data_IF_921276996480
#
_entry.id   IF_921276996480
#
_cell.length_a   1.000
_cell.length_b   1.000
_cell.length_c   1.000
_cell.angle_alpha   90.00
_cell.angle_beta   90.00
_cell.angle_gamma   90.00
#
_symmetry.space_group_name_H-M   'P 1'
#
loop_
_entity.id
_entity.type
_entity.pdbx_description
1 polymer ?
#
# COMPACT_ATOMS: atom_id res chain seq x y z
N UNK A 1 0.73 -1.97 17.90
CA UNK A 1 -0.41 -2.40 17.08
C UNK A 1 -0.73 -0.68 16.29
N UNK A 2 -1.30 -0.76 15.07
CA UNK A 2 -1.76 -0.51 13.64
C UNK A 2 -3.21 -0.56 13.52
N UNK A 3 -4.02 0.24 13.76
CA UNK A 3 -5.40 0.25 13.43
C UNK A 3 -5.72 1.45 12.45
N UNK A 4 -6.54 1.36 11.58
CA UNK A 4 -6.62 2.49 10.39
C UNK A 4 -8.18 2.24 9.69
N UNK A 5 -7.67 3.52 8.81
CA UNK A 5 -8.72 3.31 7.17
C UNK A 5 -8.04 3.05 6.10
N UNK A 6 -8.68 2.83 4.96
CA UNK A 6 -8.48 2.63 3.81
C UNK A 6 -9.21 3.28 2.96
N UNK A 7 -9.45 4.83 2.39
CA UNK A 7 -9.68 5.71 1.44
C UNK A 7 -9.85 5.03 0.32
N UNK A 8 -10.98 4.14 0.12
CA UNK A 8 -11.32 3.42 -1.15
C UNK A 8 -12.41 4.11 -2.33
N UNK A 9 -12.46 3.50 -3.34
CA UNK A 9 -14.03 3.55 -4.08
C UNK A 9 -14.43 5.09 -3.74
N UNK A 10 -13.54 6.05 -3.83
CA UNK A 10 -13.77 7.54 -3.45
C UNK A 10 -14.49 8.22 -4.75
N UNK A 11 -14.72 7.56 -5.82
CA UNK A 11 -15.17 8.45 -6.82
C UNK A 11 -16.72 7.95 -6.86
N UNK A 12 -18.18 8.74 -7.22
CA UNK A 12 -17.85 9.68 -7.53
C UNK A 12 -18.20 10.70 -5.67
N UNK A 13 -18.66 10.48 -4.79
CA UNK A 13 -19.26 10.67 -3.97
C UNK A 13 -18.22 11.51 -3.06
N UNK A 14 -16.98 11.10 -2.62
CA UNK A 14 -15.79 11.97 -1.47
C UNK A 14 -15.43 13.01 -2.41
N UNK A 15 -14.65 12.41 -4.04
CA UNK A 15 -14.20 13.16 -4.62
C UNK A 15 -15.30 14.67 -5.32
N UNK A 16 -16.30 14.26 -5.14
CA UNK A 16 -17.00 15.57 -5.64
C UNK A 16 -18.13 16.29 -4.34
N UNK A 17 -18.06 15.38 -3.03
CA UNK A 17 -17.88 16.20 -1.92
C UNK A 17 -16.83 17.30 -1.60
N UNK A 18 -15.54 16.93 -2.16
CA UNK A 18 -14.09 17.62 -1.47
C UNK A 18 -14.14 18.80 -2.61
N UNK A 19 -14.62 18.52 -4.19
CA UNK A 19 -14.19 19.39 -4.92
C UNK A 19 -15.25 20.95 -4.59
N UNK A 20 -16.54 20.08 -4.78
CA UNK A 20 -17.55 21.48 -3.82
C UNK A 20 -17.50 22.46 -2.91
N UNK A 21 -16.57 21.96 -2.01
CA UNK A 21 -15.87 22.89 -0.36
C UNK A 21 -15.25 23.61 -1.28
N UNK A 22 -13.83 23.24 -2.12
CA UNK A 22 -13.23 24.05 -2.78
C UNK A 22 -13.86 25.09 -4.27
N UNK A 23 -15.00 24.79 -3.99
CA UNK A 23 -15.97 25.76 -5.18
C UNK A 23 -15.36 25.15 -6.93
N UNK A 24 -14.86 24.11 -7.00
CA UNK A 24 -13.99 23.72 -8.39
C UNK A 24 -14.73 22.14 -8.75
N UNK A 25 -14.37 21.82 -10.02
CA UNK A 25 -15.03 21.01 -10.66
C UNK A 25 -14.15 19.52 -10.17
N UNK A 26 -13.07 19.39 -9.94
CA UNK A 26 -11.88 18.43 -9.27
C UNK A 26 -11.44 19.11 -8.38
N UNK A 27 -11.21 18.76 -7.04
CA UNK A 27 -10.08 19.20 -6.27
C UNK A 27 -9.32 17.89 -5.58
N UNK A 28 -7.83 18.26 -5.93
CA UNK A 28 -7.01 17.26 -5.12
C UNK A 28 -7.50 16.94 -3.81
N UNK A 29 -6.93 15.60 -3.28
CA UNK A 29 -6.78 15.40 -1.50
C UNK A 29 -5.60 15.93 -1.12
N UNK A 30 -5.52 17.75 -1.12
CA UNK A 30 -4.59 17.67 -0.44
C UNK A 30 -3.96 18.08 0.96
N UNK A 31 -3.20 18.54 1.48
CA UNK A 31 -3.00 18.58 2.97
C UNK A 31 -3.97 19.11 3.99
N UNK A 32 -5.09 20.21 3.79
CA UNK A 32 -6.48 19.90 4.14
C UNK A 32 -7.10 18.96 4.12
N UNK A 33 -7.57 18.41 2.83
CA UNK A 33 -8.01 17.40 3.13
C UNK A 33 -7.53 16.24 4.03
N UNK A 34 -6.58 15.81 3.95
CA UNK A 34 -6.03 14.98 4.85
C UNK A 34 -5.90 15.32 6.17
N UNK A 35 -5.60 16.58 6.44
CA UNK A 35 -5.87 17.26 8.17
C UNK A 35 -6.88 16.95 8.70
N UNK A 36 -8.06 17.14 7.78
CA UNK A 36 -9.26 16.87 8.65
C UNK A 36 -9.28 15.25 8.65
N UNK A 37 -9.30 14.01 7.97
CA UNK A 37 -8.45 13.05 7.70
C UNK A 37 -7.89 12.64 8.95
N UNK A 38 -6.98 12.71 9.24
CA UNK A 38 -5.48 12.94 10.29
C UNK A 38 -6.73 12.94 12.03
N UNK A 39 -7.33 13.91 12.00
CA UNK A 39 -8.05 14.75 12.96
C UNK A 39 -8.79 13.33 13.32
N UNK A 40 -9.77 13.10 12.35
CA UNK A 40 -10.46 11.50 12.82
C UNK A 40 -10.14 10.69 13.55
N UNK A 41 -8.99 10.33 12.83
CA UNK A 41 -8.19 9.09 13.12
C UNK A 41 -7.59 9.29 14.39
N UNK A 42 -6.84 10.17 14.23
CA UNK A 42 -6.66 10.51 16.22
C UNK A 42 -8.05 10.53 17.28
N UNK A 43 -8.99 11.38 16.83
CA UNK A 43 -9.99 11.24 17.92
C UNK A 43 -10.44 9.91 18.10
N UNK A 44 -10.77 9.08 16.85
CA UNK A 44 -10.71 7.64 16.95
C UNK A 44 -9.67 6.63 17.23
N UNK A 45 -8.41 7.17 18.31
CA UNK A 45 -7.17 6.89 18.58
C UNK A 45 -6.57 6.48 17.44
N UNK A 46 -7.00 5.70 16.52
CA UNK A 46 -6.73 5.16 15.12
C UNK A 46 -4.68 6.09 14.93
N UNK A 47 -4.13 5.25 14.11
CA UNK A 47 -2.86 5.49 13.81
C UNK A 47 -1.95 5.49 12.56
N UNK A 48 -3.17 4.85 11.38
CA UNK A 48 -2.59 4.09 10.33
C UNK A 48 -3.73 4.65 9.28
N UNK A 49 -3.26 4.50 7.71
CA UNK A 49 -3.80 5.21 6.60
C UNK A 49 -3.58 4.50 5.42
N UNK A 50 -4.27 3.49 5.06
CA UNK A 50 -4.15 3.90 3.16
C UNK A 50 -4.94 4.93 2.41
N UNK A 51 -4.64 5.42 1.97
CA UNK A 51 -4.92 6.93 1.26
C UNK A 51 -5.55 6.81 -0.05
N UNK A 52 -6.25 7.60 -0.63
CA UNK A 52 -6.94 7.76 -2.14
C UNK A 52 -6.23 7.30 -2.61
N UNK A 53 -6.49 6.32 -3.81
CA UNK A 53 -5.78 6.20 -4.99
C UNK A 53 -6.53 5.64 -6.04
N UNK A 54 -7.85 5.58 -6.45
CA UNK A 54 -8.46 5.46 -7.67
C UNK A 54 -7.85 5.96 -8.66
N UNK A 55 -7.85 5.46 -9.53
CA UNK A 55 -7.37 5.93 -10.99
C UNK A 55 -8.37 7.03 -11.29
N UNK A 56 -8.47 7.70 -11.88
CA UNK A 56 -8.94 8.57 -12.92
C UNK A 56 -9.19 9.20 -14.67
N UNK A 57 -9.80 8.84 -15.39
CA UNK A 57 -9.94 9.51 -16.42
C UNK A 57 -9.93 10.78 -17.06
N UNK A 58 -10.70 11.85 -16.21
CA UNK A 58 -10.81 13.12 -15.80
C UNK A 58 -10.75 14.01 -14.38
N UNK A 59 -9.83 14.43 -14.00
CA UNK A 59 -8.43 14.39 -14.47
C UNK A 59 -7.54 12.87 -14.61
N UNK A 60 -6.94 12.49 -15.58
CA UNK A 60 -5.56 11.55 -15.26
C UNK A 60 -4.77 12.22 -14.24
N UNK A 61 -4.10 11.01 -13.98
CA UNK A 61 -4.25 9.72 -13.42
C UNK A 61 -5.29 9.10 -12.38
N UNK A 62 -5.89 10.54 -11.62
CA UNK A 62 -6.63 9.81 -10.60
C UNK A 62 -5.82 10.38 -9.12
N UNK A 63 -6.12 10.39 -8.21
CA UNK A 63 -5.71 10.37 -6.46
C UNK A 63 -4.09 10.05 -6.53
N UNK A 64 -3.06 10.71 -6.50
CA UNK A 64 -2.17 10.59 -5.35
C UNK A 64 -1.80 11.10 -4.65
N UNK A 65 -1.69 10.31 -3.46
CA UNK A 65 -1.18 10.91 -1.87
C UNK A 65 0.20 11.45 -1.54
N UNK A 66 1.27 11.19 -2.70
CA UNK A 66 2.57 11.18 -2.37
C UNK A 66 2.85 12.65 -3.32
N UNK A 67 1.84 13.13 -4.17
CA UNK A 67 2.70 13.86 -4.92
C UNK A 67 1.64 14.81 -5.42
N UNK A 68 0.72 14.67 -5.41
CA UNK A 68 -0.70 15.65 -5.42
C UNK A 68 -0.33 16.68 -4.30
N UNK A 69 0.06 16.54 -3.00
CA UNK A 69 0.71 17.86 -2.71
C UNK A 69 1.74 17.12 -1.74
N UNK A 70 3.19 17.81 -1.39
CA UNK A 70 4.24 17.18 -0.84
C UNK A 70 4.20 17.57 0.81
N UNK A 71 3.12 18.13 0.78
CA UNK A 71 2.80 18.17 2.41
C UNK A 71 2.20 17.01 2.95
N UNK A 72 1.50 16.49 2.11
CA UNK A 72 0.48 15.04 2.51
C UNK A 72 1.29 14.17 3.82
N UNK A 73 2.47 14.00 2.94
CA UNK A 73 3.12 12.73 3.56
C UNK A 73 3.82 13.67 5.16
N UNK A 74 4.75 14.75 5.07
CA UNK A 74 5.07 15.24 5.93
C UNK A 74 4.27 15.41 7.54
N UNK A 75 2.85 15.80 6.97
CA UNK A 75 1.78 16.24 7.42
C UNK A 75 1.13 14.65 8.46
N UNK A 76 0.98 13.85 7.71
CA UNK A 76 0.72 12.61 8.44
C UNK A 76 1.73 11.92 9.71
N UNK A 77 2.83 12.26 9.45
CA UNK A 77 4.03 12.32 10.32
C UNK A 77 4.04 12.64 11.62
N UNK A 78 3.46 14.47 11.34
CA UNK A 78 3.56 15.36 12.25
C UNK A 78 2.43 14.78 13.20
N UNK A 79 1.34 14.08 12.71
CA UNK A 79 0.02 14.05 12.84
C UNK A 79 0.08 12.49 13.69
N UNK A 80 1.18 11.92 13.73
CA UNK A 80 1.59 10.56 14.45
C UNK A 80 0.82 9.47 13.11
N UNK A 81 0.39 9.72 12.06
CA UNK A 81 -0.46 8.76 11.06
C UNK A 81 0.78 7.56 10.50
N UNK A 82 0.90 6.94 10.76
CA UNK A 82 1.62 5.80 9.92
C UNK A 82 0.75 5.59 8.02
N UNK A 83 1.52 6.09 7.46
CA UNK A 83 0.74 6.08 5.90
C UNK A 83 1.84 4.90 5.38
N UNK A 84 0.91 3.94 4.69
CA UNK A 84 0.78 2.64 3.52
C UNK A 84 0.29 2.61 2.71
N UNK A 85 0.54 1.88 2.44
CA UNK A 85 -0.02 1.56 0.69
C UNK A 85 -0.80 0.52 0.26
N UNK A 86 -2.37 0.03 -0.56
CA UNK A 86 -2.59 -0.86 -1.23
C UNK A 86 -1.92 -2.03 -0.90
N UNK A 87 -2.76 -3.44 -0.94
CA UNK A 87 -1.87 -4.30 -1.62
C UNK A 87 -1.29 -4.59 -2.96
N UNK A 88 -1.45 -3.61 -3.77
CA UNK A 88 -1.36 -3.31 -5.26
C UNK A 88 -0.22 -2.38 -5.18
N UNK A 89 0.17 -1.93 -4.36
CA UNK A 89 1.18 -0.49 -4.32
C UNK A 89 2.12 -0.34 -3.92
N UNK A 90 3.43 -1.26 -4.09
CA UNK A 90 4.77 -1.56 -3.15
C UNK A 90 5.38 -0.54 -3.30
N UNK A 91 5.85 -0.54 -1.76
CA UNK A 91 7.78 0.83 -1.77
C UNK A 91 7.26 2.30 -1.97
N UNK A 92 6.14 2.31 -1.02
CA UNK A 92 5.29 3.80 -1.26
C UNK A 92 4.53 3.99 -2.28
N UNK A 93 4.59 3.57 -2.95
CA UNK A 93 4.13 4.06 -4.66
C UNK A 93 3.21 3.58 -4.97
N UNK A 94 2.31 5.53 -5.02
CA UNK A 94 0.67 4.51 -6.04
C UNK A 94 0.57 4.26 -7.28
N UNK A 95 -0.03 3.01 -7.40
CA UNK A 95 -0.36 3.14 -8.87
C UNK A 95 -0.49 4.23 -9.63
N UNK A 96 -1.22 4.99 -9.35
CA UNK A 96 -1.05 6.59 -10.29
C UNK A 96 -0.23 7.08 -10.48
N UNK A 97 1.01 6.91 -9.87
CA UNK A 97 2.20 6.96 -10.42
C UNK A 97 2.81 6.72 -11.33
N UNK A 98 2.89 5.36 -11.42
CA UNK A 98 3.18 4.71 -12.76
C UNK A 98 2.79 5.04 -14.02
N UNK A 99 1.22 5.16 -13.68
CA UNK A 99 0.22 5.40 -14.87
C UNK A 99 0.54 7.13 -15.24
N UNK A 100 0.83 8.30 -14.40
CA UNK A 100 1.07 9.39 -14.72
C UNK A 100 2.27 9.41 -15.89
N UNK A 101 3.17 8.61 -15.49
CA UNK A 101 4.92 9.13 -16.58
C UNK A 101 5.31 7.48 -16.58
N UNK A 102 4.38 6.69 -17.42
CA UNK A 102 4.36 5.39 -17.70
C UNK A 102 5.72 5.13 -18.47
N UNK A 103 6.69 3.95 -18.19
CA UNK A 103 7.77 3.62 -18.24
C UNK A 103 7.92 2.65 -19.20
N UNK A 104 8.53 2.63 -20.75
CA UNK A 104 8.80 1.85 -21.81
C UNK A 104 8.62 0.47 -21.09
N UNK A 105 7.90 -0.37 -21.37
CA UNK A 105 7.95 -1.84 -21.07
C UNK A 105 7.06 -2.38 -20.12
N UNK A 106 6.43 -1.55 -19.47
CA UNK A 106 4.73 -1.47 -18.61
C UNK A 106 5.25 -1.98 -17.01
N UNK A 107 4.36 -2.30 -16.06
CA UNK A 107 4.24 -2.85 -15.45
C UNK A 107 4.44 -4.46 -15.22
N UNK A 108 5.70 -5.18 -15.66
CA UNK A 108 6.38 -5.88 -15.84
C UNK A 108 7.98 -6.50 -15.39
N UNK A 109 7.89 -7.07 -14.27
CA UNK A 109 9.34 -7.69 -13.59
C UNK A 109 9.96 -8.81 -14.67
N UNK A 110 9.64 -9.06 -15.06
CA UNK A 110 10.12 -10.67 -16.35
C UNK A 110 10.44 -9.44 -17.20
N UNK A 111 10.27 -8.89 -17.93
CA UNK A 111 10.62 -7.84 -19.14
C UNK A 111 11.25 -6.23 -18.85
N UNK A 112 10.84 -5.63 -17.48
CA UNK A 112 11.06 -3.92 -17.43
C UNK A 112 11.57 -3.95 -16.01
N UNK A 113 12.32 -5.38 -15.12
CA UNK A 113 12.60 -5.17 -13.72
C UNK A 113 13.48 -3.93 -13.36
N UNK A 114 14.72 -3.05 -14.63
CA UNK A 114 15.28 -1.80 -13.68
C UNK A 114 14.25 -0.80 -13.55
N UNK A 115 13.31 -0.75 -14.51
CA UNK A 115 12.42 0.48 -14.37
C UNK A 115 11.72 0.13 -12.98
N UNK A 116 10.94 -0.85 -13.21
CA UNK A 116 10.08 -1.17 -11.83
C UNK A 116 11.03 -1.03 -10.61
N UNK A 117 12.28 -1.57 -10.57
CA UNK A 117 12.84 -1.22 -9.21
C UNK A 117 13.31 0.46 -9.14
N UNK A 118 13.48 1.27 -10.18
CA UNK A 118 13.97 2.70 -10.08
C UNK A 118 12.57 3.15 -9.68
N UNK A 119 11.30 3.33 -10.00
CA UNK A 119 10.06 3.46 -9.47
C UNK A 119 9.87 3.33 -8.31
N UNK A 120 10.23 1.74 -7.64
CA UNK A 120 10.19 1.40 -6.25
C UNK A 120 11.08 2.29 -5.34
N UNK A 121 12.38 2.13 -5.81
CA UNK A 121 13.43 2.91 -5.57
C UNK A 121 13.00 4.29 -4.76
N UNK A 122 12.37 5.13 -5.76
CA UNK A 122 12.18 6.89 -5.64
C UNK A 122 11.55 6.89 -4.61
N UNK A 123 10.12 5.71 -4.28
CA UNK A 123 9.15 5.79 -3.28
C UNK A 123 9.47 5.57 -2.13
N UNK A 124 10.15 4.53 -1.77
CA UNK A 124 11.42 4.57 -0.69
C UNK A 124 13.05 6.03 -0.19
N UNK A 125 13.34 6.28 -1.05
CA UNK A 125 13.58 7.22 -1.05
C UNK A 125 13.31 8.64 -0.27
N UNK A 126 12.38 8.61 -1.12
CA UNK A 126 11.08 10.16 -0.63
C UNK A 126 10.70 9.89 0.29
N UNK A 127 10.25 8.53 0.81
CA UNK A 127 9.64 8.25 2.51
C UNK A 127 10.25 8.97 3.59
N UNK A 128 11.88 8.74 3.56
CA UNK A 128 12.95 9.31 4.18
C UNK A 128 12.65 9.05 5.57
N UNK A 129 12.87 9.64 6.72
CA UNK A 129 12.66 9.45 8.19
C UNK A 129 11.31 9.66 8.65
N UNK A 130 9.88 9.39 7.71
CA UNK A 130 8.93 9.51 8.12
C UNK A 130 8.17 8.37 8.38
N UNK A 131 7.85 8.02 9.68
CA UNK A 131 7.32 6.26 9.94
C UNK A 131 6.51 5.98 8.98
N UNK A 132 6.82 4.68 8.46
CA UNK A 132 6.41 3.93 7.18
C UNK A 132 6.08 2.73 7.11
N UNK A 133 4.98 2.10 6.69
CA UNK A 133 4.56 0.75 6.93
C UNK A 133 4.94 0.48 4.98
N UNK A 134 5.61 -0.22 4.95
CA UNK A 134 5.94 -0.77 3.65
C UNK A 134 5.20 -1.71 2.95
N UNK A 135 4.48 -1.46 1.66
CA UNK A 135 3.89 -2.80 1.41
C UNK A 135 5.00 -3.39 0.34
N UNK A 136 4.69 -4.91 0.73
CA UNK A 136 5.83 -5.58 -0.03
C UNK A 136 5.04 -6.06 -1.05
N UNK A 137 6.04 -7.39 -1.85
CA UNK A 137 5.45 -7.48 -3.18
C UNK A 137 5.27 -7.05 -4.50
N UNK A 138 4.42 -7.60 -5.25
CA UNK A 138 3.83 -7.12 -6.88
C UNK A 138 2.95 -8.08 -6.84
N UNK A 139 1.95 -6.95 -7.61
CA UNK A 139 0.94 -8.03 -8.49
C UNK A 139 1.03 -7.33 -9.71
N UNK A 140 -0.19 -8.07 -10.86
CA UNK A 140 0.14 -7.51 -11.96
C UNK A 140 -0.81 -6.03 -11.97
N UNK A 141 -0.47 -5.36 -12.95
CA UNK A 141 -1.43 -3.78 -13.25
C UNK A 141 -2.96 -4.42 -13.69
N UNK A 142 -3.04 -3.45 -12.20
CA UNK A 142 -4.83 -3.19 -12.36
C UNK A 142 -5.46 -4.50 -11.35
N UNK A 143 -4.52 -4.69 -10.17
CA UNK A 143 -5.55 -6.00 -9.96
C UNK A 143 -5.22 -7.09 -9.73
N UNK A 144 -4.26 -7.67 -10.82
CA UNK A 144 -4.51 -8.69 -11.42
C UNK A 144 -3.25 -9.78 -11.17
N UNK A 145 -3.07 -10.46 -11.81
CA UNK A 145 -2.10 -11.88 -11.32
C UNK A 145 -1.13 -11.55 -12.03
N UNK A 146 0.25 -11.76 -11.66
CA UNK A 146 1.85 -11.65 -12.34
C UNK A 146 1.29 -12.69 -13.81
N UNK A 147 1.94 -12.17 -14.99
CA UNK A 147 1.83 -12.92 -15.75
C UNK A 147 3.82 -13.30 -15.95
N UNK A 148 3.98 -14.24 -15.77
CA UNK A 148 5.14 -15.65 -15.78
C UNK A 148 5.12 -16.89 -15.55
N UNK A 149 6.40 -17.72 -16.25
CA UNK A 149 6.15 -18.24 -16.14
C UNK A 149 6.00 -19.72 -14.53
N UNK A 150 7.15 -18.78 -13.90
CA UNK A 150 7.12 -19.25 -12.01
C UNK A 150 6.57 -17.57 -11.39
N UNK A 151 5.35 -17.62 -11.41
CA UNK A 151 5.14 -16.09 -10.19
C UNK A 151 5.73 -16.57 -9.04
N UNK A 152 6.27 -17.41 -8.60
CA UNK A 152 6.58 -17.35 -6.91
C UNK A 152 7.85 -17.10 -7.08
N UNK A 153 8.82 -17.67 -7.85
CA UNK A 153 10.20 -17.18 -8.16
C UNK A 153 10.78 -16.07 -8.54
N UNK A 154 9.67 -14.89 -9.19
CA UNK A 154 9.39 -13.68 -9.71
C UNK A 154 8.75 -13.45 -7.83
N UNK A 155 7.80 -13.27 -7.35
CA UNK A 155 7.45 -12.76 -5.76
C UNK A 155 8.77 -12.93 -4.90
N UNK A 156 9.56 -14.10 -4.67
CA UNK A 156 11.27 -14.39 -3.83
C UNK A 156 11.92 -13.49 -4.05
N UNK A 157 11.99 -12.97 -5.88
CA UNK A 157 12.89 -11.98 -6.44
C UNK A 157 13.13 -10.32 -6.38
N UNK A 158 11.07 -10.53 -5.90
CA UNK A 158 10.33 -8.79 -5.40
C UNK A 158 10.79 -8.35 -4.13
N UNK A 159 10.78 -9.88 -3.42
CA UNK A 159 11.02 -9.39 -1.88
C UNK A 159 12.31 -9.32 -1.59
N UNK A 160 13.03 -9.85 -2.20
CA UNK A 160 14.56 -10.01 -2.19
C UNK A 160 15.25 -8.28 -2.46
N UNK A 161 14.57 -7.94 -3.34
CA UNK A 161 14.82 -6.83 -4.35
C UNK A 161 14.58 -5.03 -3.63
N UNK A 162 13.49 -5.50 -2.91
CA UNK A 162 12.63 -4.67 -2.17
C UNK A 162 13.14 -4.33 -0.86
N UNK A 163 13.99 -5.72 -0.22
CA UNK A 163 14.46 -5.38 0.96
C UNK A 163 15.77 -4.84 0.96
N UNK A 164 16.52 -4.90 -0.55
CA UNK A 164 17.78 -4.47 -0.20
C UNK A 164 17.46 -2.84 -0.55
N UNK A 165 16.55 -2.39 -1.29
CA UNK A 165 15.92 -0.92 -1.69
C UNK A 165 16.23 -0.81 0.27
N UNK A 166 15.18 -1.13 0.89
CA UNK A 166 15.24 -0.51 2.62
C UNK A 166 16.31 -0.22 3.08
N UNK A 167 16.79 -2.13 2.95
CA UNK A 167 18.42 -1.77 4.00
C UNK A 167 19.29 -0.53 3.41
N UNK A 168 19.58 -0.34 1.78
CA UNK A 168 20.24 1.00 1.05
C UNK A 168 19.40 2.62 1.97
N UNK A 169 18.72 2.64 1.81
CA UNK A 169 17.75 3.44 2.46
C UNK A 169 17.84 4.18 3.66
N UNK A 170 17.33 3.08 4.54
CA UNK A 170 16.80 2.84 5.69
C UNK A 170 17.81 2.73 6.90
N UNK A 171 18.83 1.82 6.08
CA UNK A 171 19.97 1.55 7.30
C UNK A 171 19.88 0.11 7.31
N UNK A 172 18.49 -0.37 7.57
CA UNK A 172 18.07 -1.82 7.71
C UNK A 172 17.08 -2.40 6.84
N UNK A 173 16.76 -3.64 6.93
CA UNK A 173 15.98 -4.51 6.01
C UNK A 173 14.56 -5.29 7.00
N UNK A 174 14.17 -4.53 8.17
CA UNK A 174 13.92 -4.62 9.06
C UNK A 174 12.23 -3.66 9.36
N UNK A 175 12.77 -2.57 8.63
CA UNK A 175 11.59 -1.63 8.67
C UNK A 175 9.99 -1.96 8.64
N UNK A 176 8.95 -1.19 8.99
CA UNK A 176 7.80 -2.22 9.23
C UNK A 176 7.48 -2.57 7.72
N UNK A 177 6.93 -3.44 7.91
CA UNK A 177 7.02 -4.45 5.96
C UNK A 177 5.71 -4.94 6.10
N UNK A 178 4.76 -5.21 5.13
CA UNK A 178 3.24 -5.78 5.50
C UNK A 178 3.47 -6.33 3.86
N UNK A 179 2.97 -8.15 3.70
CA UNK A 179 2.36 -8.13 2.64
C UNK A 179 0.90 -8.75 2.83
N UNK A 180 0.33 -8.43 1.73
CA UNK A 180 -1.27 -9.00 2.07
C UNK A 180 -1.41 -9.91 1.18
N UNK A 181 -1.94 -10.95 1.69
CA UNK A 181 -2.70 -12.39 1.18
C UNK A 181 -3.76 -11.81 0.44
N UNK A 182 -4.38 -11.43 -0.57
CA UNK A 182 -5.75 -10.88 -1.00
C UNK A 182 -5.84 -12.34 -2.30
N UNK A 183 -6.98 -12.49 -2.69
CA UNK A 183 -7.27 -12.98 -3.94
C UNK A 183 -6.50 -13.70 -4.26
N UNK A 184 -5.52 -14.27 -5.63
CA UNK A 184 -5.22 -14.68 -6.30
C UNK A 184 -3.58 -15.01 -5.65
N UNK A 185 -3.31 -13.77 -4.44
CA UNK A 185 -1.89 -14.01 -3.78
C UNK A 185 -2.33 -15.41 -2.91
N UNK A 186 -3.22 -15.47 -2.15
CA UNK A 186 -3.16 -16.75 -1.56
C UNK A 186 -3.25 -18.16 -2.08
N UNK A 187 -3.19 -18.04 -3.11
CA UNK A 187 -3.09 -19.23 -4.15
C UNK A 187 -1.38 -19.49 -4.28
N UNK A 188 -0.25 -18.07 -4.20
CA UNK A 188 0.77 -18.58 -3.92
C UNK A 188 1.36 -18.41 -2.53
N UNK A 189 0.79 -18.28 -1.38
CA UNK A 189 0.90 -18.20 -0.37
C UNK A 189 0.86 -19.83 -0.02
N UNK A 190 -0.43 -20.78 -0.33
CA UNK A 190 -0.97 -21.92 -0.23
C UNK A 190 -0.07 -22.61 -1.05
N UNK A 191 0.65 -22.14 -2.08
CA UNK A 191 1.55 -23.38 -2.95
C UNK A 191 2.83 -22.96 -2.12
N UNK A 192 3.17 -22.32 -0.90
CA UNK A 192 4.67 -22.51 -0.46
C UNK A 192 5.52 -20.96 -0.24
N UNK A 193 4.98 -19.87 -0.88
CA UNK A 193 5.71 -18.80 -1.09
C UNK A 193 5.31 -18.18 -0.09
N UNK A 194 6.49 -17.97 1.29
CA UNK A 194 6.38 -17.08 2.35
C UNK A 194 7.03 -16.09 2.61
N UNK A 195 6.83 -14.73 2.90
CA UNK A 195 7.65 -13.74 3.16
C UNK A 195 8.53 -13.89 4.30
N UNK A 196 9.56 -12.81 4.34
CA UNK A 196 10.57 -12.97 5.65
C UNK A 196 9.91 -12.66 6.88
N UNK A 197 10.13 -13.85 8.19
CA UNK A 197 9.50 -13.85 9.03
C UNK A 197 9.53 -12.07 10.01
N UNK A 198 9.91 -11.69 9.68
CA UNK A 198 9.29 -9.93 10.19
C UNK A 198 8.47 -8.75 9.49
N UNK A 199 8.40 -9.92 8.08
CA UNK A 199 7.12 -8.93 7.41
C UNK A 199 5.60 -10.01 8.14
N UNK A 200 4.80 -8.35 8.42
CA UNK A 200 3.36 -8.23 8.67
C UNK A 200 2.67 -9.68 7.74
N UNK A 201 1.84 -10.53 7.75
CA UNK A 201 1.13 -11.06 6.78
C UNK A 201 -0.45 -10.46 7.38
N UNK A 202 -0.97 -9.77 6.32
CA UNK A 202 -2.24 -9.52 6.04
C UNK A 202 -2.89 -10.32 5.29
N UNK A 203 -4.32 -10.90 6.51
CA UNK A 203 -5.66 -11.99 5.69
C UNK A 203 -6.49 -10.34 5.56
N UNK A 204 -7.34 -11.00 4.63
CA UNK A 204 -8.25 -10.29 3.98
C UNK A 204 -9.63 -10.86 4.18
N UNK A 205 -11.12 -10.13 4.22
CA UNK A 205 -12.13 -10.86 3.96
C UNK A 205 -12.29 -10.76 2.39
N UNK A 206 -13.09 -12.05 2.54
CA UNK A 206 -13.99 -12.19 0.77
C UNK A 206 -14.91 -10.72 0.27
N UNK A 207 -14.56 -9.51 0.74
CA UNK A 207 -14.80 -8.19 0.63
C UNK A 207 -16.34 -8.24 0.81
N UNK A 208 -16.69 -8.87 1.53
CA UNK A 208 -18.43 -8.90 2.12
C UNK A 208 -18.21 -9.29 3.84
N UNK A 209 -17.00 -9.09 4.42
CA UNK A 209 -16.89 -8.96 6.08
C UNK A 209 -16.74 -10.45 6.41
N UNK A 210 -16.27 -11.22 5.24
CA UNK A 210 -16.27 -12.70 5.63
C UNK A 210 -14.96 -13.06 5.38
N UNK A 211 -14.36 -13.01 6.89
CA UNK A 211 -12.68 -13.23 6.68
C UNK A 211 -12.66 -14.50 6.14
N UNK A 212 -11.82 -14.39 5.36
CA UNK A 212 -11.63 -15.62 4.52
C UNK A 212 -10.36 -17.01 5.14
N UNK A 213 -9.58 -16.26 6.20
CA UNK A 213 -8.43 -17.47 6.85
C UNK A 213 -7.97 -16.54 8.05
N UNK A 214 -7.67 -17.08 9.40
CA UNK A 214 -7.26 -16.93 10.54
C UNK A 214 -5.92 -17.94 10.72
N UNK A 215 -4.75 -17.24 11.04
CA UNK A 215 -3.52 -17.64 10.83
C UNK A 215 -3.84 -18.83 12.29
N UNK A 216 -2.79 -19.51 11.29
CA UNK A 216 -1.99 -21.24 12.49
C UNK A 216 -1.71 -20.77 13.67
N UNK A 217 -1.97 -21.72 14.36
CA UNK A 217 -0.56 -21.95 15.57
C UNK A 217 1.00 -21.32 15.02
N UNK A 218 1.33 -22.05 14.34
CA UNK A 218 2.51 -21.54 13.45
C UNK A 218 2.82 -20.35 13.35
N UNK A 219 2.07 -19.75 12.04
CA UNK A 219 1.74 -18.25 11.95
C UNK A 219 1.75 -17.70 12.84
N UNK A 220 1.44 -17.26 14.09
CA UNK A 220 1.18 -16.78 14.96
C UNK A 220 2.59 -16.53 15.66
N UNK A 221 3.74 -17.41 15.86
CA UNK A 221 4.92 -16.97 16.34
C UNK A 221 5.65 -16.08 15.82
N UNK A 222 5.23 -15.49 14.25
CA UNK A 222 6.36 -15.16 13.41
C UNK A 222 6.51 -13.49 14.10
N UNK A 223 7.58 -12.83 14.01
CA UNK A 223 7.95 -11.93 14.63
C UNK A 223 7.68 -10.65 13.62
N UNK A 224 6.53 -10.57 12.21
CA UNK A 224 6.27 -9.67 11.94
C UNK A 224 4.77 -9.24 12.33
N UNK A 225 4.24 -10.61 13.06
CA UNK A 225 2.64 -10.51 12.93
C UNK A 225 1.72 -10.71 12.24
N UNK A 226 0.69 -10.48 12.56
CA UNK A 226 -0.63 -10.78 11.74
C UNK A 226 -1.71 -9.73 11.54
N UNK A 227 -2.05 -8.99 9.94
CA UNK A 227 -3.24 -8.27 9.98
C UNK A 227 -4.28 -9.18 9.48
N UNK A 228 -5.27 -8.21 9.43
CA UNK A 228 -6.60 -8.42 8.58
C UNK A 228 -7.13 -7.02 7.92
N UNK A 229 -7.25 -6.94 6.65
CA UNK A 229 -7.92 -6.21 6.02
C UNK A 229 -9.45 -6.84 5.76
N UNK A 230 -10.26 -5.67 5.79
CA UNK A 230 -11.59 -5.73 5.70
C UNK A 230 -12.13 -4.40 4.72
N UNK A 231 -12.59 -4.82 3.67
CA UNK A 231 -13.41 -4.65 2.57
C UNK A 231 -14.70 -3.11 3.05
N UNK A 232 -15.08 -3.55 4.17
CA UNK A 232 -15.73 -2.09 4.95
C UNK A 232 -14.83 -0.72 5.66
N UNK A 233 -14.08 -0.67 4.97
CA UNK A 233 -12.79 0.24 5.08
C UNK A 233 -11.84 0.07 6.92
N UNK A 234 -11.77 -1.16 7.01
CA UNK A 234 -10.99 -1.50 8.28
C UNK A 234 -10.01 -2.07 8.45
N UNK A 235 -8.51 -1.21 8.81
CA UNK A 235 -7.06 -2.22 8.53
C UNK A 235 -7.12 -2.20 10.07
N UNK A 236 -7.13 -3.62 10.87
CA UNK A 236 -6.09 -3.96 11.56
C UNK A 236 -4.90 -4.92 11.20
N UNK A 237 -3.87 -3.70 11.89
CA UNK A 237 -2.72 -5.13 12.23
C UNK A 237 -2.04 -5.19 13.96
N UNK A 238 -2.26 -6.65 14.02
CA UNK A 238 -1.64 -7.35 15.49
C UNK A 238 -0.70 -7.72 14.82
N UNK A 239 0.35 -6.93 16.17
CA UNK A 239 1.60 -7.68 16.53
C UNK A 239 0.95 -8.23 18.21
N UNK A 240 1.17 -9.80 17.85
CA UNK A 240 1.37 -10.93 18.81
C UNK A 240 2.56 -11.21 19.69
#
# INVERSE_FOLDING_TARGET
MYRGIFINDEAPALTGWWAKHGNVDDYTFNAEFYGHVFDLLIRLKANFLWPAMWGSFIPTPGRIFFTDDLRNQQLANDYGIVVSTSHTEPMQRSSNEWKKDPTPGGWDWVNNKENVIRFMEEGVRRAGDNETYFTLGMRGENDSLIEADDPIAVLEDVFSTQRELLAKYHGNNTSLQAWTVYKEVMTYYAAGLVPPDDVTLIFSDDNWGNVQRLPTKEERQRSGGIGVSSLSGSLMLYNF
#
